data_IF_542425902745
#
_entry.id   IF_542425902745
#
_cell.length_a   1.000
_cell.length_b   1.000
_cell.length_c   1.000
_cell.angle_alpha   90.00
_cell.angle_beta   90.00
_cell.angle_gamma   90.00
#
_symmetry.space_group_name_H-M   'P 1'
#
loop_
_entity.id
_entity.type
_entity.pdbx_description
1 polymer ?
#
# COMPACT_ATOMS: atom_id res chain seq x y z
N UNK A 1 -43.59 37.73 -51.19
CA UNK A 1 -43.65 36.71 -52.11
C UNK A 1 -42.37 36.16 -51.43
N UNK A 2 -42.43 34.77 -50.74
CA UNK A 2 -42.13 33.30 -50.58
C UNK A 2 -41.20 32.64 -51.69
N UNK A 3 -40.49 32.06 -51.09
CA UNK A 3 -40.12 30.54 -51.35
C UNK A 3 -39.36 30.15 -51.23
N UNK A 4 -39.31 29.25 -50.01
CA UNK A 4 -38.39 27.74 -49.34
C UNK A 4 -36.77 27.43 -49.86
N UNK A 5 -36.20 27.25 -48.41
CA UNK A 5 -36.00 25.86 -48.02
C UNK A 5 -35.75 24.81 -48.78
N UNK A 6 -34.47 23.92 -49.08
CA UNK A 6 -33.62 23.67 -48.10
C UNK A 6 -31.85 22.68 -48.42
N UNK A 7 -31.74 21.59 -48.35
CA UNK A 7 -30.28 21.44 -47.58
C UNK A 7 -29.66 20.90 -48.07
N UNK A 8 -28.35 20.14 -47.96
CA UNK A 8 -27.28 19.26 -48.15
C UNK A 8 -25.62 19.95 -48.80
N UNK A 9 -25.17 19.76 -48.27
CA UNK A 9 -23.94 18.59 -48.39
C UNK A 9 -23.66 18.02 -47.61
N UNK A 10 -23.53 16.41 -48.36
CA UNK A 10 -23.67 15.28 -47.34
C UNK A 10 -21.56 15.15 -46.98
N UNK A 11 -21.48 14.03 -45.53
CA UNK A 11 -20.04 13.98 -45.38
C UNK A 11 -20.13 12.77 -44.79
N UNK A 12 -20.22 11.36 -44.72
CA UNK A 12 -20.56 10.16 -43.60
C UNK A 12 -18.78 10.35 -43.24
N UNK A 13 -18.77 9.15 -41.54
CA UNK A 13 -17.60 8.76 -41.28
C UNK A 13 -17.06 9.69 -39.92
N UNK A 14 -17.04 9.01 -38.95
CA UNK A 14 -16.49 7.71 -38.51
C UNK A 14 -17.48 7.35 -37.08
N UNK A 15 -18.22 6.05 -37.14
CA UNK A 15 -18.42 5.61 -35.96
C UNK A 15 -17.28 4.96 -35.92
N UNK A 16 -16.48 4.46 -35.03
CA UNK A 16 -15.77 3.43 -34.22
C UNK A 16 -15.49 3.48 -33.07
N UNK A 17 -16.21 1.84 -32.74
CA UNK A 17 -16.63 1.45 -31.59
C UNK A 17 -14.84 1.04 -31.21
N UNK A 18 -14.60 0.86 -29.68
CA UNK A 18 -13.44 0.89 -29.44
C UNK A 18 -13.46 1.21 -27.44
N UNK A 19 -13.97 0.57 -27.03
CA UNK A 19 -13.83 -0.95 -25.83
C UNK A 19 -12.23 -0.46 -25.28
N UNK A 20 -12.30 -0.14 -24.67
CA UNK A 20 -10.66 -0.22 -23.32
C UNK A 20 -9.00 0.71 -24.43
N UNK A 21 -9.26 1.69 -23.41
CA UNK A 21 -8.25 2.37 -22.85
C UNK A 21 -7.60 1.63 -21.63
N UNK A 22 -7.28 -0.05 -21.63
CA UNK A 22 -6.36 -0.42 -20.91
C UNK A 22 -4.95 0.04 -20.64
N UNK A 23 -5.11 1.06 -20.65
CA UNK A 23 -3.18 1.46 -20.25
C UNK A 23 -2.67 1.26 -18.89
N UNK A 24 -2.71 -0.12 -18.87
CA UNK A 24 -1.81 -0.64 -17.48
C UNK A 24 -0.69 -1.03 -18.19
N UNK A 25 0.11 -0.12 -19.04
CA UNK A 25 1.40 -0.36 -19.20
C UNK A 25 2.44 0.42 -19.01
N UNK A 26 3.43 0.79 -18.32
CA UNK A 26 4.70 0.71 -17.36
C UNK A 26 5.18 1.33 -16.05
N UNK A 27 5.31 0.33 -15.41
CA UNK A 27 5.92 0.24 -14.55
C UNK A 27 7.35 0.59 -13.88
N UNK A 28 7.46 2.18 -14.56
CA UNK A 28 8.59 2.91 -14.57
C UNK A 28 8.10 3.99 -13.63
N UNK A 29 7.85 3.90 -12.33
CA UNK A 29 7.82 5.05 -11.70
C UNK A 29 8.22 6.56 -11.47
N UNK A 30 8.38 7.44 -12.83
CA UNK A 30 8.55 8.46 -12.40
C UNK A 30 8.01 9.02 -11.04
N UNK A 31 8.47 9.98 -10.04
CA UNK A 31 7.86 10.23 -8.98
C UNK A 31 6.03 10.34 -8.64
N UNK A 32 5.38 9.11 -8.53
CA UNK A 32 4.02 9.57 -9.06
C UNK A 32 3.57 10.56 -8.80
N UNK A 33 3.52 11.64 -9.98
CA UNK A 33 2.68 13.67 -9.47
C UNK A 33 1.61 13.20 -8.68
N UNK A 34 0.53 11.58 -8.58
CA UNK A 34 -0.52 11.44 -7.81
C UNK A 34 0.00 11.08 -6.42
N UNK A 35 0.90 10.62 -6.09
CA UNK A 35 1.64 10.51 -4.55
C UNK A 35 2.11 12.29 -4.27
N UNK A 36 2.62 12.66 -5.14
CA UNK A 36 3.21 14.19 -4.57
C UNK A 36 2.32 14.87 -4.41
N UNK A 37 1.43 14.99 -4.73
CA UNK A 37 -0.01 15.71 -4.54
C UNK A 37 -0.66 15.62 -3.28
N UNK A 38 -0.65 14.30 -2.66
CA UNK A 38 -1.06 13.84 -1.27
C UNK A 38 -0.12 14.70 -0.57
N UNK A 39 -0.95 14.91 0.82
CA UNK A 39 -0.46 15.59 1.87
C UNK A 39 0.89 14.52 2.32
N UNK A 40 1.40 15.04 2.95
CA UNK A 40 2.98 14.45 3.68
C UNK A 40 2.70 13.59 4.31
N UNK A 41 1.66 13.97 5.28
CA UNK A 41 1.20 13.04 6.43
C UNK A 41 0.80 12.06 5.62
N UNK A 42 -0.19 12.20 4.91
CA UNK A 42 -0.79 10.55 4.12
C UNK A 42 -0.26 9.39 3.81
N UNK A 43 1.11 10.46 3.47
CA UNK A 43 2.32 9.96 2.82
C UNK A 43 3.29 8.37 3.60
N UNK A 44 3.15 9.85 4.76
CA UNK A 44 3.85 8.69 5.99
C UNK A 44 3.33 7.74 6.08
N UNK A 45 2.03 7.50 6.38
CA UNK A 45 0.49 7.12 7.04
C UNK A 45 0.67 5.62 5.81
N UNK A 46 0.54 5.74 4.84
CA UNK A 46 0.43 4.63 3.44
C UNK A 46 1.63 4.45 3.55
N UNK A 47 2.80 4.79 3.48
CA UNK A 47 3.85 3.36 4.08
C UNK A 47 4.16 2.91 4.88
N UNK A 48 3.73 3.46 5.90
CA UNK A 48 3.48 2.46 7.48
C UNK A 48 2.62 1.67 7.88
N UNK A 49 1.56 2.05 6.79
CA UNK A 49 0.43 0.74 6.89
C UNK A 49 0.86 -0.65 6.43
N UNK A 50 2.20 -0.31 5.17
CA UNK A 50 2.54 -1.63 4.75
C UNK A 50 3.36 -2.60 5.76
N UNK A 51 4.48 -1.59 6.69
CA UNK A 51 5.21 -2.37 7.60
C UNK A 51 5.70 -1.24 8.17
N UNK A 52 6.30 -1.57 9.49
CA UNK A 52 6.96 -0.94 10.09
C UNK A 52 8.29 -0.29 9.38
N UNK A 53 8.51 1.09 9.61
CA UNK A 53 9.86 1.03 9.23
C UNK A 53 10.50 2.19 9.98
N UNK A 54 12.52 1.87 9.90
CA UNK A 54 12.73 2.92 10.45
C UNK A 54 12.75 4.24 10.22
N UNK A 55 13.61 5.57 11.27
CA UNK A 55 13.54 6.75 10.39
C UNK A 55 14.46 6.85 9.23
N UNK A 56 15.46 6.59 8.98
CA UNK A 56 16.22 6.35 8.14
C UNK A 56 16.04 6.11 7.23
N UNK A 57 15.47 4.50 7.18
CA UNK A 57 14.86 3.54 5.95
C UNK A 57 13.64 4.62 5.44
N UNK A 58 12.94 5.12 6.05
CA UNK A 58 11.49 6.01 5.56
C UNK A 58 11.88 6.83 4.70
N UNK A 59 13.07 8.08 5.59
CA UNK A 59 13.98 9.31 5.04
C UNK A 59 14.64 8.94 3.83
N UNK A 60 15.09 8.07 3.53
CA UNK A 60 15.50 7.06 2.14
C UNK A 60 14.39 7.11 1.15
N UNK A 61 13.30 6.53 1.69
CA UNK A 61 12.61 6.14 0.13
C UNK A 61 11.70 7.56 -0.25
N UNK A 62 11.31 8.39 1.09
CA UNK A 62 10.40 9.66 0.40
C UNK A 62 11.46 10.54 -0.53
N UNK A 63 13.01 10.48 -0.29
CA UNK A 63 14.01 11.44 -0.94
C UNK A 63 13.95 10.18 -2.18
N UNK A 64 13.97 9.46 -2.22
CA UNK A 64 13.54 8.42 -3.70
C UNK A 64 12.45 9.06 -4.35
N UNK A 65 11.16 8.89 -3.81
CA UNK A 65 10.00 9.79 -4.22
C UNK A 65 10.17 11.09 -4.66
N UNK A 66 11.34 11.74 -4.30
CA UNK A 66 11.04 13.05 -4.57
C UNK A 66 10.61 14.39 -3.44
N UNK A 67 10.26 13.99 -2.55
CA UNK A 67 10.19 14.11 -1.00
C UNK A 67 10.91 15.10 -1.00
N UNK A 68 10.14 17.07 -0.92
CA UNK A 68 11.61 18.05 -0.70
C UNK A 68 12.25 17.93 0.51
N UNK A 69 13.52 17.99 1.02
CA UNK A 69 14.36 18.02 1.71
C UNK A 69 13.51 18.98 2.84
N UNK A 70 12.98 20.00 2.89
CA UNK A 70 11.76 20.42 4.06
C UNK A 70 11.17 20.33 4.40
N UNK A 71 10.99 19.05 4.52
CA UNK A 71 10.15 18.15 5.25
C UNK A 71 10.49 17.02 6.24
N UNK A 72 12.04 17.15 6.06
CA UNK A 72 13.14 15.74 6.64
C UNK A 72 12.96 16.95 8.31
N UNK A 73 12.74 17.84 8.51
CA UNK A 73 12.43 18.59 9.91
C UNK A 73 10.95 17.93 10.31
N UNK A 74 10.30 18.09 9.50
CA UNK A 74 8.81 17.53 10.06
C UNK A 74 8.45 16.29 10.19
N UNK A 75 9.25 15.51 9.62
CA UNK A 75 8.87 14.23 9.62
C UNK A 75 9.13 13.34 10.81
N UNK A 76 9.58 13.81 12.14
CA UNK A 76 9.87 12.97 13.35
C UNK A 76 8.50 13.90 14.00
N UNK A 77 7.85 14.97 13.67
CA UNK A 77 7.15 15.15 14.30
C UNK A 77 5.82 14.27 14.25
N UNK A 78 5.59 14.48 12.58
CA UNK A 78 4.39 13.09 11.81
C UNK A 78 4.67 12.34 12.36
N UNK A 79 6.01 11.81 11.63
CA UNK A 79 5.70 10.42 12.88
C UNK A 79 5.33 10.04 14.33
N UNK A 80 5.91 10.89 15.59
CA UNK A 80 5.05 11.04 16.91
C UNK A 80 3.63 10.82 16.51
N UNK A 81 3.15 12.01 16.02
CA UNK A 81 1.67 11.96 15.47
C UNK A 81 0.94 10.66 14.97
N UNK A 82 1.35 10.41 14.08
CA UNK A 82 1.14 8.60 13.21
C UNK A 82 1.08 7.80 13.46
N UNK A 83 2.56 7.34 14.21
CA UNK A 83 3.15 6.59 14.40
C UNK A 83 3.72 6.08 16.17
N UNK A 84 3.92 4.86 16.26
CA UNK A 84 4.27 4.62 17.70
C UNK A 84 6.04 4.50 17.66
N UNK A 85 6.67 4.67 18.74
CA UNK A 85 7.77 4.41 18.03
C UNK A 85 8.18 3.25 19.27
N UNK A 86 8.85 2.23 18.62
CA UNK A 86 9.31 1.22 19.38
C UNK A 86 10.73 1.28 20.09
N UNK A 87 10.96 1.66 21.11
CA UNK A 87 12.40 1.98 21.57
C UNK A 87 13.14 1.31 21.61
N UNK A 88 12.90 -0.27 21.63
CA UNK A 88 14.07 -1.35 20.81
C UNK A 88 14.67 -1.39 20.35
N UNK A 89 13.98 -1.29 18.96
CA UNK A 89 14.11 -1.57 17.83
C UNK A 89 14.73 -0.12 16.70
N UNK A 90 13.92 1.26 17.17
CA UNK A 90 13.65 2.33 16.45
C UNK A 90 13.18 2.31 15.32
N UNK A 91 11.59 1.54 15.26
CA UNK A 91 11.18 0.83 14.42
C UNK A 91 9.74 1.72 14.59
N UNK A 92 9.06 2.69 13.65
CA UNK A 92 7.78 3.28 13.90
C UNK A 92 6.70 1.88 13.31
N UNK A 93 5.42 1.97 14.24
CA UNK A 93 4.23 1.55 13.36
C UNK A 93 3.41 2.30 13.86
N UNK A 94 2.46 2.29 12.41
CA UNK A 94 1.33 2.78 12.60
C UNK A 94 0.69 2.31 13.40
N UNK A 95 -0.26 3.49 13.79
CA UNK A 95 -1.48 3.67 14.94
C UNK A 95 -2.54 3.47 14.58
N UNK A 96 -2.78 2.52 15.04
CA UNK A 96 -4.32 1.65 15.32
C UNK A 96 -5.48 2.56 14.21
N UNK A 97 -5.71 4.02 15.20
CA UNK A 97 -6.53 4.96 14.46
C UNK A 97 -6.43 5.57 13.26
N UNK A 98 -5.43 5.17 12.49
CA UNK A 98 -5.22 5.68 11.07
C UNK A 98 -5.42 4.85 10.41
N UNK A 99 -5.59 3.34 10.93
CA UNK A 99 -5.66 2.41 9.83
C UNK A 99 -6.94 2.48 8.88
N UNK A 100 -8.18 3.33 9.61
CA UNK A 100 -9.59 3.41 8.82
C UNK A 100 -8.57 5.05 7.84
N UNK A 101 -8.04 5.64 7.91
CA UNK A 101 -7.52 6.50 6.92
C UNK A 101 -6.49 6.05 5.86
N UNK A 102 -6.32 4.61 5.70
CA UNK A 102 -5.74 4.49 4.53
C UNK A 102 -6.59 3.81 2.97
N UNK A 103 -5.88 4.67 2.09
CA UNK A 103 -6.97 4.01 1.11
C UNK A 103 -6.22 2.80 0.00
N UNK A 104 -7.23 2.42 0.14
CA UNK A 104 -7.10 0.75 -1.02
C UNK A 104 -6.30 1.40 -2.24
N UNK A 105 -6.64 2.26 -2.88
CA UNK A 105 -6.21 2.88 -4.34
C UNK A 105 -5.26 4.02 -4.23
N UNK A 106 -4.66 3.77 -3.13
CA UNK A 106 -3.26 4.71 -3.42
C UNK A 106 -2.48 4.70 -4.40
N UNK A 107 -2.12 5.84 -5.07
CA UNK A 107 -1.44 5.66 -6.47
C UNK A 107 0.25 5.20 -6.50
N UNK A 108 0.88 5.16 -4.69
CA UNK A 108 1.87 4.07 -4.75
C UNK A 108 1.82 2.87 -4.35
N UNK A 109 0.56 1.94 -3.89
CA UNK A 109 0.48 0.46 -3.89
C UNK A 109 0.40 -0.55 -5.14
N UNK A 110 1.50 -0.97 -5.55
CA UNK A 110 1.33 -2.20 -6.32
C UNK A 110 -0.02 -3.20 -6.03
N UNK A 111 -0.24 -4.18 -6.73
CA UNK A 111 -1.65 -4.94 -6.22
C UNK A 111 -0.87 -5.72 -5.53
N UNK A 112 0.35 -6.27 -4.98
CA UNK A 112 1.08 -6.79 -4.28
C UNK A 112 0.89 -6.39 -2.97
N UNK A 113 1.18 -5.16 -3.11
CA UNK A 113 1.19 -4.23 -1.70
C UNK A 113 -0.47 -3.52 -1.36
N UNK A 114 -1.52 -3.91 -2.21
CA UNK A 114 -2.96 -3.64 -1.92
C UNK A 114 -3.09 -4.85 -1.39
N UNK A 115 -2.71 -6.44 -1.52
CA UNK A 115 -3.50 -7.64 -1.07
C UNK A 115 -2.22 -7.73 0.55
N UNK A 116 -1.29 -7.16 0.61
CA UNK A 116 -0.23 -7.39 1.62
C UNK A 116 -1.44 -6.26 3.16
N UNK A 117 -1.78 -5.40 2.29
CA UNK A 117 -2.63 -3.72 3.48
C UNK A 117 -3.88 -4.73 3.98
N UNK A 118 -4.47 -5.56 3.05
CA UNK A 118 -5.64 -6.36 3.26
C UNK A 118 -5.64 -7.38 4.70
N UNK A 119 -4.49 -7.91 4.54
CA UNK A 119 -3.99 -8.98 5.51
C UNK A 119 -4.09 -8.40 6.87
N UNK A 120 -3.06 -7.31 6.60
CA UNK A 120 -2.61 -6.44 7.56
C UNK A 120 -3.63 -6.14 8.45
N UNK A 121 -4.69 -5.21 7.83
CA UNK A 121 -5.88 -5.00 8.17
C UNK A 121 -6.31 -5.98 9.07
N UNK A 122 -6.81 -6.80 8.20
CA UNK A 122 -7.71 -8.11 8.20
C UNK A 122 -7.34 -8.56 10.12
N UNK A 123 -5.34 -8.88 10.26
CA UNK A 123 -4.96 -9.26 11.61
C UNK A 123 -4.95 -8.44 12.45
N UNK A 124 -4.82 -6.93 12.06
CA UNK A 124 -5.38 -5.52 13.09
C UNK A 124 -6.80 -5.84 13.50
N UNK A 125 -7.63 -5.53 13.30
CA UNK A 125 -9.02 -5.66 13.28
C UNK A 125 -9.81 -6.82 14.04
N UNK A 126 -8.35 -8.49 14.16
CA UNK A 126 -8.85 -9.34 14.56
C UNK A 126 -8.30 -9.41 16.54
N UNK A 127 -9.27 -9.28 16.92
CA UNK A 127 -9.33 -9.33 18.05
C UNK A 127 -7.87 -10.72 19.18
N UNK A 128 -6.75 -9.68 19.01
CA UNK A 128 -5.75 -10.58 19.26
C UNK A 128 -5.94 -12.02 19.55
N UNK A 129 -5.39 -12.75 19.03
CA UNK A 129 -4.34 -14.17 19.38
C UNK A 129 -2.83 -14.11 17.98
N UNK A 130 -2.06 -14.43 19.40
CA UNK A 130 -0.55 -14.65 18.61
C UNK A 130 0.31 -12.96 18.06
N UNK A 131 0.95 -12.89 19.26
CA UNK A 131 2.67 -12.81 18.98
C UNK A 131 3.14 -13.86 18.31
N UNK A 132 2.86 -14.58 16.93
CA UNK A 132 3.74 -14.93 16.73
C UNK A 132 4.84 -14.39 15.58
N UNK A 133 6.02 -14.34 16.93
CA UNK A 133 7.31 -14.34 16.44
C UNK A 133 7.87 -15.63 15.62
N UNK A 134 8.35 -15.40 14.79
CA UNK A 134 9.57 -15.95 14.15
C UNK A 134 9.39 -18.07 13.95
N UNK A 135 9.15 -18.07 13.04
CA UNK A 135 9.65 -19.50 11.75
C UNK A 135 9.07 -20.58 12.41
N UNK A 136 8.71 -21.46 10.97
CA UNK A 136 8.36 -22.50 10.58
C UNK A 136 8.14 -23.41 11.23
N UNK A 137 6.85 -24.13 10.56
CA UNK A 137 6.48 -25.75 10.73
C UNK A 137 7.43 -26.72 10.93
N UNK A 138 6.58 -27.76 11.79
CA UNK A 138 6.33 -28.59 11.66
C UNK A 138 7.65 -29.86 11.51
N UNK A 139 8.04 -30.64 12.55
CA UNK A 139 7.14 -31.93 12.30
C UNK A 139 7.53 -32.62 13.84
N UNK A 140 6.25 -33.22 14.46
CA UNK A 140 6.20 -33.95 15.95
C UNK A 140 5.96 -35.20 15.29
N UNK A 141 6.93 -35.79 16.30
CA UNK A 141 7.28 -37.19 16.67
C UNK A 141 7.61 -37.76 18.12
N UNK A 142 7.22 -37.63 19.21
CA UNK A 142 6.98 -38.43 20.40
C UNK A 142 6.64 -39.57 20.35
N UNK A 143 7.52 -40.81 20.63
CA UNK A 143 7.46 -41.79 21.31
C UNK A 143 8.70 -42.53 21.54
N UNK A 144 8.91 -42.38 22.76
CA UNK A 144 9.84 -43.24 23.58
C UNK A 144 8.81 -44.83 24.59
N UNK A 145 8.83 -45.65 24.02
CA UNK A 145 8.80 -46.92 24.98
C UNK A 145 9.34 -48.30 24.64
N UNK A 146 10.15 -49.18 24.73
CA UNK A 146 10.24 -50.18 25.23
C UNK A 146 9.06 -51.06 24.78
N UNK A 147 9.01 -52.52 24.59
CA UNK A 147 8.51 -53.33 24.51
C UNK A 147 9.00 -54.73 23.95
N UNK A 148 9.18 -55.62 25.18
CA UNK A 148 9.65 -57.01 23.86
C UNK A 148 8.44 -57.88 23.65
N UNK A 149 8.39 -58.52 22.62
CA UNK A 149 8.02 -59.49 23.37
C UNK A 149 8.56 -61.52 22.84
N UNK A 150 8.49 -62.21 23.63
CA UNK A 150 8.66 -63.53 23.68
C UNK A 150 8.18 -64.41 22.44
N UNK A 151 9.16 -65.32 22.03
CA UNK A 151 8.73 -66.94 21.39
C UNK A 151 9.86 -67.84 21.22
#
# INVERSE_FOLDING_TARGET
>A
EVKRLQPNTSGPVLRRKGTTSMSSANVDCRPCTAVLHRPYRDRVIHLLALRNYKKPELLALLLRDGVMQKDKGSLGKVLHQVANLNAKDNSFGLKEHLFKTIQKDWPGYSEIDRQNLELILARKSAPSQNATSTSQSTSAGPSGKDASPRS
#
